data_IF_691504952897
#
_entry.id   IF_691504952897
#
_cell.length_a   1.000
_cell.length_b   1.000
_cell.length_c   1.000
_cell.angle_alpha   90.00
_cell.angle_beta   90.00
_cell.angle_gamma   90.00
#
_symmetry.space_group_name_H-M   'P 1'
#
loop_
_entity.id
_entity.type
_entity.pdbx_description
1 polymer ?
#
# COMPACT_ATOMS: atom_id res chain seq x y z
N UNK A 1 7.77 5.40 29.03
CA UNK A 1 8.01 6.04 28.11
C UNK A 1 8.72 4.97 27.07
N UNK A 2 8.11 5.20 25.73
CA UNK A 2 9.04 4.24 24.98
C UNK A 2 10.22 4.68 24.36
N UNK A 3 11.37 3.48 24.51
CA UNK A 3 12.64 3.80 23.95
C UNK A 3 13.42 4.33 22.87
N UNK A 4 14.10 4.97 22.22
CA UNK A 4 14.07 5.47 21.22
C UNK A 4 14.08 4.75 19.88
N UNK A 5 14.09 3.52 20.04
CA UNK A 5 14.04 2.41 19.03
C UNK A 5 12.62 2.05 18.37
N UNK A 6 11.68 2.44 19.45
CA UNK A 6 9.95 1.86 19.55
C UNK A 6 9.76 3.48 19.26
N UNK A 7 10.38 4.83 19.28
CA UNK A 7 9.78 5.57 18.48
C UNK A 7 10.44 5.59 17.33
N UNK A 8 10.17 4.73 16.44
CA UNK A 8 10.45 4.61 14.99
C UNK A 8 9.18 3.90 14.49
N UNK A 9 8.15 4.91 13.46
CA UNK A 9 6.72 4.30 13.55
C UNK A 9 6.09 4.41 12.25
N UNK A 10 5.29 3.62 12.24
CA UNK A 10 4.51 3.97 10.60
C UNK A 10 3.46 4.75 10.52
N UNK A 11 2.32 5.73 9.70
CA UNK A 11 1.35 6.27 9.75
C UNK A 11 0.77 5.72 8.66
N UNK A 12 -0.42 5.11 9.39
CA UNK A 12 -1.56 4.24 8.24
C UNK A 12 -2.53 5.49 8.80
N UNK A 13 -3.01 5.71 6.97
CA UNK A 13 -4.12 6.50 6.95
C UNK A 13 -5.35 6.09 6.10
N UNK A 14 -6.56 6.39 6.94
CA UNK A 14 -8.13 5.61 6.72
C UNK A 14 -9.05 6.46 6.78
N UNK A 15 -9.95 6.10 6.20
CA UNK A 15 -11.32 7.31 6.54
C UNK A 15 -12.51 6.22 6.78
N UNK A 16 -13.63 6.78 8.09
CA UNK A 16 -14.24 6.10 8.11
C UNK A 16 -15.47 6.72 7.70
N UNK A 17 -16.09 6.62 7.36
CA UNK A 17 -17.94 6.64 7.25
C UNK A 17 -19.01 6.84 8.27
N UNK A 18 -19.57 7.79 8.34
CA UNK A 18 -19.92 8.30 9.54
C UNK A 18 -21.41 8.92 8.82
N UNK A 19 -22.77 8.71 10.03
CA UNK A 19 -23.80 9.10 9.75
C UNK A 19 -23.57 10.57 10.60
N UNK A 20 -24.00 11.78 9.50
CA UNK A 20 -24.04 13.18 9.75
C UNK A 20 -25.06 13.44 11.01
N UNK A 21 -24.40 13.83 12.22
CA UNK A 21 -24.77 14.17 13.38
C UNK A 21 -24.76 14.92 14.39
N UNK A 22 -25.33 15.52 15.23
CA UNK A 22 -24.74 17.01 15.96
C UNK A 22 -25.19 16.50 17.25
N UNK A 23 -24.41 16.02 18.62
CA UNK A 23 -24.40 15.94 19.58
C UNK A 23 -24.14 16.75 20.32
N UNK A 24 -24.61 17.35 21.75
CA UNK A 24 -24.39 17.97 22.69
C UNK A 24 -24.19 17.21 23.77
N UNK A 25 -22.57 17.14 24.50
CA UNK A 25 -22.32 16.10 25.48
C UNK A 25 -21.34 17.05 26.64
N UNK A 26 -22.00 17.38 27.87
CA UNK A 26 -20.75 17.41 28.64
C UNK A 26 -20.31 18.82 28.71
N UNK A 27 -21.07 20.03 28.07
CA UNK A 27 -21.04 21.14 27.57
C UNK A 27 -20.26 21.30 26.31
N UNK A 28 -19.97 20.67 25.62
CA UNK A 28 -19.53 20.32 24.21
C UNK A 28 -20.31 19.68 23.06
N UNK A 29 -20.28 20.47 21.95
CA UNK A 29 -21.36 19.86 20.68
C UNK A 29 -19.93 19.08 19.98
N UNK A 30 -20.33 17.96 19.56
CA UNK A 30 -19.54 17.09 18.92
C UNK A 30 -20.08 16.98 17.85
N UNK A 31 -19.98 16.38 16.71
CA UNK A 31 -20.11 15.81 15.05
C UNK A 31 -19.86 16.79 14.52
N UNK A 32 -19.52 18.07 14.50
CA UNK A 32 -19.06 19.31 13.50
C UNK A 32 -17.91 18.93 13.25
N UNK A 33 -17.26 18.81 11.65
CA UNK A 33 -16.51 18.50 10.98
C UNK A 33 -15.34 20.06 11.40
N UNK A 34 -14.01 19.62 10.66
CA UNK A 34 -13.24 20.54 11.39
C UNK A 34 -12.47 21.27 9.99
N UNK A 35 -12.95 21.14 8.39
CA UNK A 35 -12.86 21.79 7.68
C UNK A 35 -14.13 22.82 7.10
N UNK A 36 -14.87 22.56 7.47
CA UNK A 36 -16.51 23.17 7.24
C UNK A 36 -17.17 23.42 8.35
N UNK A 37 -18.28 24.69 8.40
CA UNK A 37 -19.28 25.05 9.22
C UNK A 37 -20.45 23.83 9.41
N UNK A 38 -20.14 22.60 9.10
CA UNK A 38 -21.07 21.75 8.69
C UNK A 38 -20.95 20.22 9.81
N UNK A 39 -21.94 19.55 10.01
CA UNK A 39 -22.17 18.13 10.34
C UNK A 39 -20.99 17.25 9.49
N UNK A 40 -19.85 16.39 10.06
CA UNK A 40 -19.14 15.73 9.89
C UNK A 40 -19.58 14.12 9.01
N UNK A 41 -19.28 13.80 7.68
CA UNK A 41 -19.80 12.86 7.04
C UNK A 41 -18.93 11.62 7.06
N UNK A 42 -17.27 12.14 7.10
CA UNK A 42 -16.49 11.32 7.47
C UNK A 42 -15.70 11.59 8.68
N UNK A 43 -14.41 10.90 9.35
CA UNK A 43 -13.43 10.99 10.29
C UNK A 43 -12.16 10.06 9.26
N UNK A 44 -11.54 11.29 9.69
CA UNK A 44 -9.72 10.90 8.88
C UNK A 44 -9.05 10.32 10.17
N UNK A 45 -8.70 9.51 9.69
CA UNK A 45 -8.22 8.48 11.22
C UNK A 45 -6.48 8.31 10.21
N UNK A 46 -5.71 8.72 11.24
CA UNK A 46 -4.23 8.22 11.64
C UNK A 46 -3.90 7.40 12.36
N UNK A 47 -3.32 5.86 12.40
CA UNK A 47 -3.07 5.11 13.00
C UNK A 47 -1.53 4.86 13.25
N UNK A 48 -1.45 5.37 14.63
CA UNK A 48 0.53 5.40 15.04
C UNK A 48 0.68 3.92 15.07
N UNK A 49 1.59 3.43 14.46
CA UNK A 49 2.27 1.70 14.66
C UNK A 49 3.48 1.90 15.15
N UNK A 50 4.08 1.48 15.93
CA UNK A 50 5.39 0.77 16.17
C UNK A 50 6.23 -0.08 15.21
N UNK A 51 7.62 0.36 15.17
CA UNK A 51 7.96 -0.59 14.04
C UNK A 51 7.92 -2.19 15.49
N UNK A 52 8.91 -2.09 16.31
CA UNK A 52 8.88 -2.74 17.52
C UNK A 52 8.49 -3.51 18.58
N UNK A 53 6.94 -2.55 18.92
CA UNK A 53 6.33 -3.07 19.84
C UNK A 53 5.03 -3.16 19.07
N UNK A 54 3.69 -3.43 20.52
CA UNK A 54 2.71 -3.68 19.98
C UNK A 54 1.56 -2.14 20.24
N UNK A 55 2.60 -1.24 20.72
CA UNK A 55 1.84 0.14 21.30
C UNK A 55 1.36 0.70 19.29
N UNK A 56 0.11 1.19 20.17
CA UNK A 56 -1.13 1.87 18.70
C UNK A 56 -1.78 2.95 19.81
N UNK A 57 -1.72 4.10 18.77
CA UNK A 57 -2.79 4.93 18.84
C UNK A 57 -3.29 5.92 17.63
N UNK A 58 -4.35 6.85 17.94
CA UNK A 58 -4.83 7.02 16.58
C UNK A 58 -5.06 8.61 16.99
N UNK A 59 -5.06 9.35 15.75
CA UNK A 59 -5.09 10.78 15.48
C UNK A 59 -6.41 10.72 14.82
N UNK A 60 -7.80 11.19 15.16
CA UNK A 60 -8.86 11.20 14.02
C UNK A 60 -9.41 12.71 13.94
N UNK A 61 -9.71 13.27 13.05
CA UNK A 61 -10.49 14.29 12.25
C UNK A 61 -12.02 14.91 11.93
N UNK A 62 -12.80 15.14 12.53
CA UNK A 62 -14.18 15.08 11.73
C UNK A 62 -14.04 15.70 10.56
N UNK A 63 -14.68 15.19 9.55
CA UNK A 63 -14.34 16.03 8.52
C UNK A 63 -15.71 15.70 7.65
N UNK A 64 -15.96 16.77 6.52
CA UNK A 64 -17.38 16.70 5.74
C UNK A 64 -16.63 17.27 4.32
N UNK A 65 -16.86 16.40 3.37
CA UNK A 65 -16.28 16.12 1.91
C UNK A 65 -15.00 16.29 1.51
N UNK A 66 -14.13 15.97 2.37
CA UNK A 66 -12.52 15.61 2.28
C UNK A 66 -11.90 15.87 1.09
N UNK A 67 -11.03 16.88 1.08
CA UNK A 67 -10.02 16.95 0.11
C UNK A 67 -8.73 16.90 -0.31
N UNK A 68 -8.06 16.25 -1.46
CA UNK A 68 -6.80 15.73 -1.14
C UNK A 68 -6.07 17.25 -0.38
N UNK A 69 -6.12 18.48 -0.75
CA UNK A 69 -5.72 19.67 0.09
C UNK A 69 -5.81 19.26 1.37
N UNK A 70 -6.80 18.93 1.91
CA UNK A 70 -7.39 18.75 3.52
C UNK A 70 -6.79 17.80 4.33
N UNK A 71 -6.52 16.18 3.42
CA UNK A 71 -5.51 15.56 4.00
C UNK A 71 -3.97 15.80 3.96
N UNK A 72 -3.90 16.62 3.39
CA UNK A 72 -2.25 17.26 3.57
C UNK A 72 -1.91 17.95 3.98
N UNK A 73 -3.30 18.83 4.31
CA UNK A 73 -2.45 19.60 5.68
C UNK A 73 -2.80 19.09 6.90
N UNK A 74 -3.59 18.38 7.34
CA UNK A 74 -3.91 17.12 8.32
C UNK A 74 -2.69 16.06 8.22
N UNK A 75 -2.16 15.82 7.48
CA UNK A 75 -0.88 14.88 7.23
C UNK A 75 0.51 15.32 8.14
N UNK A 76 -0.01 16.81 7.49
CA UNK A 76 1.76 17.74 8.19
C UNK A 76 1.25 18.01 9.19
N UNK A 77 0.03 18.59 10.10
CA UNK A 77 0.00 18.49 11.51
C UNK A 77 -0.06 17.43 12.07
N UNK A 78 0.14 16.16 11.76
CA UNK A 78 0.29 15.12 12.95
C UNK A 78 1.18 14.69 12.53
N UNK A 79 2.24 15.40 11.28
CA UNK A 79 3.68 14.65 11.45
C UNK A 79 4.27 16.11 12.13
N UNK A 80 3.82 16.75 12.21
CA UNK A 80 4.22 18.03 13.30
C UNK A 80 4.39 17.68 14.53
N UNK A 81 3.24 17.21 15.20
CA UNK A 81 2.83 17.00 16.13
C UNK A 81 3.74 15.59 17.17
N UNK A 82 3.73 14.54 15.80
CA UNK A 82 4.55 13.58 16.27
C UNK A 82 6.07 13.65 16.33
N UNK A 83 7.00 14.96 15.75
CA UNK A 83 7.85 15.15 15.43
C UNK A 83 7.89 16.04 17.22
N UNK A 84 6.77 16.52 17.43
CA UNK A 84 7.02 17.47 18.90
C UNK A 84 7.56 16.08 19.76
N UNK A 85 6.88 15.17 19.90
CA UNK A 85 6.47 14.20 20.40
C UNK A 85 7.98 13.30 20.29
N UNK A 86 8.92 13.40 19.88
CA UNK A 86 10.29 12.65 19.12
C UNK A 86 9.91 11.61 18.54
N UNK A 87 9.08 11.02 18.15
CA UNK A 87 8.72 9.88 17.29
C UNK A 87 9.59 10.41 15.85
N UNK A 88 10.07 9.46 15.14
CA UNK A 88 10.79 9.50 13.84
C UNK A 88 9.75 8.48 13.04
N UNK A 89 9.19 9.53 11.93
CA UNK A 89 7.71 7.91 11.40
C UNK A 89 8.54 8.02 9.64
N UNK A 90 8.58 6.75 10.00
CA UNK A 90 9.48 6.07 8.77
C UNK A 90 8.88 5.92 7.71
N UNK A 91 7.02 5.99 7.51
CA UNK A 91 6.42 5.39 6.44
C UNK A 91 4.87 6.46 6.56
N UNK A 92 4.32 6.80 5.54
CA UNK A 92 2.93 6.88 5.24
C UNK A 92 2.13 5.57 4.38
N UNK A 93 1.80 5.43 4.89
CA UNK A 93 0.58 3.93 4.39
C UNK A 93 -0.77 4.56 4.23
N UNK A 94 -1.49 4.41 3.11
CA UNK A 94 -2.60 5.18 2.65
C UNK A 94 -3.54 3.95 1.50
N UNK A 95 -4.93 4.08 1.48
CA UNK A 95 -5.14 3.56 -0.02
C UNK A 95 -5.12 3.98 -1.04
N UNK A 96 -5.25 3.19 -2.18
CA UNK A 96 -4.76 3.54 -3.22
C UNK A 96 -5.93 4.45 -4.06
N UNK A 97 -6.67 5.22 -3.30
CA UNK A 97 -7.61 6.25 -3.79
C UNK A 97 -7.23 7.42 -4.18
N UNK A 98 -7.82 8.22 -4.81
CA UNK A 98 -7.72 8.98 -5.69
C UNK A 98 -7.45 10.49 -4.93
N UNK A 99 -8.12 10.54 -3.84
CA UNK A 99 -7.47 11.78 -2.73
C UNK A 99 -6.17 11.40 -1.85
N UNK A 100 -5.84 10.26 -2.05
CA UNK A 100 -4.50 9.47 -1.41
C UNK A 100 -3.40 9.68 -1.95
N UNK A 101 -3.69 9.31 -3.27
CA UNK A 101 -2.64 9.75 -4.35
C UNK A 101 -2.24 11.12 -4.77
N UNK A 102 -3.30 11.74 -4.48
CA UNK A 102 -3.12 12.81 -4.94
C UNK A 102 -2.45 13.83 -3.56
N UNK A 103 -3.25 13.40 -2.66
CA UNK A 103 -2.11 13.79 -1.14
C UNK A 103 -0.31 13.28 -1.27
N UNK A 104 -0.09 12.15 -1.64
CA UNK A 104 1.21 11.59 -1.83
C UNK A 104 2.25 12.20 -2.68
N UNK A 105 1.17 12.89 -4.00
CA UNK A 105 1.66 13.55 -5.18
C UNK A 105 2.08 15.38 -4.73
N UNK A 106 1.11 15.64 -3.76
CA UNK A 106 1.22 16.89 -3.55
C UNK A 106 2.63 17.10 -2.26
N UNK A 107 2.57 15.96 -1.31
CA UNK A 107 4.04 15.69 -0.82
C UNK A 107 5.22 15.91 -1.20
N UNK A 108 4.93 15.38 -2.70
CA UNK A 108 6.35 14.97 -3.49
C UNK A 108 6.34 16.15 -4.63
N UNK A 109 5.88 17.51 -4.52
CA UNK A 109 5.60 18.60 -5.26
C UNK A 109 5.28 18.40 -6.66
N UNK A 110 4.11 17.17 -7.06
CA UNK A 110 4.23 17.32 -7.84
C UNK A 110 4.13 16.40 -9.12
N UNK A 111 5.25 15.44 -8.49
CA UNK A 111 5.65 13.94 -9.04
C UNK A 111 5.76 13.04 -7.97
N UNK A 112 5.15 12.10 -7.63
CA UNK A 112 5.12 11.05 -6.90
C UNK A 112 6.33 9.88 -6.81
N UNK A 113 7.33 10.62 -6.11
CA UNK A 113 8.24 9.59 -5.27
C UNK A 113 8.20 8.44 -4.27
N UNK A 114 8.76 7.55 -4.26
CA UNK A 114 8.81 6.46 -3.13
C UNK A 114 9.27 6.77 -2.16
N UNK A 115 9.83 7.72 -2.00
CA UNK A 115 10.10 8.36 -0.56
C UNK A 115 10.45 10.23 -0.89
N UNK A 116 10.04 10.87 0.21
CA UNK A 116 10.90 12.17 0.35
C UNK A 116 12.23 12.39 1.43
N UNK A 117 12.67 13.86 1.30
CA UNK A 117 13.40 13.94 2.79
C UNK A 117 11.74 14.41 3.65
N UNK A 118 11.47 13.70 5.33
CA UNK A 118 10.63 14.00 5.39
C UNK A 118 10.43 15.89 6.20
N UNK A 119 9.66 16.45 5.74
CA UNK A 119 9.10 18.05 5.71
C UNK A 119 9.27 18.84 7.14
N UNK A 120 9.13 17.71 8.07
CA UNK A 120 9.51 18.31 9.81
C UNK A 120 10.70 17.72 10.30
N UNK A 121 10.95 16.72 9.73
CA UNK A 121 12.44 16.33 10.19
C UNK A 121 13.47 16.19 8.90
N UNK A 122 14.36 17.07 8.42
CA UNK A 122 14.63 17.00 7.49
C UNK A 122 15.72 16.02 7.16
N UNK A 123 16.67 15.73 8.37
CA UNK A 123 17.53 14.54 8.05
C UNK A 123 16.99 12.98 7.80
N UNK A 124 15.62 12.79 8.21
CA UNK A 124 15.10 11.54 7.82
C UNK A 124 14.45 11.24 6.85
N UNK A 125 14.70 10.29 6.37
CA UNK A 125 13.75 9.96 5.00
C UNK A 125 12.12 9.70 5.61
N UNK A 126 10.82 9.95 4.51
CA UNK A 126 9.48 9.98 4.89
C UNK A 126 9.20 8.55 3.52
N UNK A 127 8.99 7.36 3.47
CA UNK A 127 8.79 6.35 2.53
C UNK A 127 6.80 6.65 2.49
N UNK A 128 6.91 6.28 1.09
CA UNK A 128 5.17 6.45 0.78
C UNK A 128 5.13 5.04 0.48
N UNK A 129 3.98 3.95 1.21
CA UNK A 129 2.95 2.84 0.68
C UNK A 129 1.82 2.83 0.16
N UNK A 130 1.20 2.08 -0.25
CA UNK A 130 -0.01 1.97 -0.51
C UNK A 130 -0.51 0.23 0.42
N UNK A 131 -1.90 0.43 1.00
CA UNK A 131 -1.89 -0.32 1.99
C UNK A 131 -1.89 -2.02 0.73
N UNK A 132 -1.34 -2.95 1.49
CA UNK A 132 -0.83 -3.63 0.97
C UNK A 132 -1.98 -4.81 0.90
N UNK A 133 -3.08 -5.12 1.83
CA UNK A 133 -4.53 -5.52 1.64
C UNK A 133 -5.29 -5.41 0.64
N UNK A 134 -5.21 -3.73 0.51
CA UNK A 134 -6.19 -3.36 -0.87
C UNK A 134 -5.42 -3.13 -1.78
N UNK A 135 -4.11 -3.54 -2.31
CA UNK A 135 -3.69 -3.69 -3.31
C UNK A 135 -3.72 -5.25 -3.68
N UNK A 136 -4.13 -6.70 -3.02
CA UNK A 136 -3.97 -7.60 -3.13
C UNK A 136 -5.98 -7.86 -3.60
N UNK A 137 -7.02 -7.29 -2.75
CA UNK A 137 -8.27 -6.87 -2.84
C UNK A 137 -8.38 -6.48 -4.77
N UNK A 138 -7.60 -5.42 -5.19
CA UNK A 138 -7.97 -5.13 -6.19
C UNK A 138 -6.96 -5.81 -7.51
N UNK A 139 -6.27 -6.67 -7.40
CA UNK A 139 -5.29 -7.43 -8.06
C UNK A 139 -6.59 -8.67 -8.35
N UNK A 140 -6.99 -9.42 -7.35
CA UNK A 140 -7.82 -10.07 -7.36
C UNK A 140 -9.16 -9.37 -7.61
N UNK A 141 -10.12 -8.21 -7.89
CA UNK A 141 -10.73 -7.71 -8.78
C UNK A 141 -10.72 -7.81 -10.31
N UNK A 142 -9.19 -7.13 -10.45
CA UNK A 142 -8.88 -7.10 -11.70
C UNK A 142 -8.91 -8.50 -12.54
N UNK A 143 -8.15 -9.42 -11.87
CA UNK A 143 -8.04 -10.85 -12.12
C UNK A 143 -9.65 -11.40 -12.42
N UNK A 144 -10.92 -11.41 -11.69
CA UNK A 144 -12.22 -11.98 -12.18
C UNK A 144 -13.06 -11.29 -13.01
N UNK A 145 -12.53 -9.54 -13.44
CA UNK A 145 -13.28 -8.85 -14.23
C UNK A 145 -12.65 -9.44 -15.41
N UNK A 146 -11.65 -10.15 -15.51
CA UNK A 146 -11.19 -10.64 -17.06
C UNK A 146 -11.85 -11.92 -17.82
N UNK A 147 -12.44 -11.20 -18.76
CA UNK A 147 -13.43 -11.64 -19.40
C UNK A 147 -12.86 -13.19 -20.26
N UNK A 148 -12.00 -13.20 -20.40
CA UNK A 148 -11.29 -14.71 -20.22
C UNK A 148 -11.03 -15.48 -18.99
N UNK A 149 -11.44 -15.09 -17.86
CA UNK A 149 -11.43 -16.18 -16.75
C UNK A 149 -12.51 -17.29 -16.67
N UNK A 150 -13.50 -16.79 -17.45
CA UNK A 150 -14.95 -17.39 -17.38
C UNK A 150 -14.58 -18.65 -18.26
N UNK A 151 -13.69 -18.11 -19.58
CA UNK A 151 -13.79 -19.16 -20.79
C UNK A 151 -12.29 -19.99 -20.24
N UNK A 152 -11.50 -19.86 -19.29
CA UNK A 152 -10.11 -20.40 -19.06
C UNK A 152 -11.00 -21.62 -17.82
N UNK A 153 -11.75 -21.39 -17.11
CA UNK A 153 -12.14 -22.17 -16.09
C UNK A 153 -13.59 -22.64 -16.69
N UNK A 154 -14.26 -22.40 -17.75
CA UNK A 154 -15.50 -23.48 -18.27
C UNK A 154 -14.54 -25.15 -18.99
N UNK A 155 -13.82 -24.54 -19.31
CA UNK A 155 -12.31 -25.52 -20.26
C UNK A 155 -12.00 -26.13 -19.37
N UNK A 156 -11.68 -26.74 -18.24
CA UNK A 156 -10.86 -26.94 -17.54
C UNK A 156 -11.60 -28.39 -16.91
N UNK A 157 -12.54 -28.70 -17.78
CA UNK A 157 -13.30 -30.45 -17.38
C UNK A 157 -12.74 -31.17 -18.61
N UNK A 158 -12.03 -30.82 -19.80
CA UNK A 158 -11.58 -31.98 -21.36
C UNK A 158 -10.37 -31.22 -21.68
N UNK A 159 -10.02 -30.01 -22.07
CA UNK A 159 -9.03 -30.18 -22.59
C UNK A 159 -7.84 -29.61 -22.05
N UNK A 160 -6.36 -30.43 -22.38
CA UNK A 160 -5.11 -29.81 -22.45
C UNK A 160 -4.66 -29.06 -23.63
N UNK A 161 -4.54 -28.19 -23.15
CA UNK A 161 -4.11 -26.70 -23.89
C UNK A 161 -4.12 -25.59 -23.65
N UNK A 162 -5.18 -24.36 -22.95
CA UNK A 162 -5.00 -23.64 -22.86
C UNK A 162 -4.68 -22.68 -21.47
N UNK A 163 -3.80 -22.46 -21.62
CA UNK A 163 -2.33 -21.40 -20.48
C UNK A 163 -2.68 -21.64 -18.88
N UNK A 164 -2.81 -23.34 -18.78
CA UNK A 164 -2.82 -23.59 -16.89
C UNK A 164 -1.25 -23.00 -16.39
N UNK A 165 -0.61 -22.84 -17.45
CA UNK A 165 1.04 -22.64 -16.50
C UNK A 165 1.22 -21.48 -16.34
N UNK A 166 0.55 -19.92 -17.60
CA UNK A 166 0.78 -18.73 -17.29
C UNK A 166 0.35 -18.05 -15.95
N UNK A 167 -1.28 -18.74 -15.81
CA UNK A 167 -1.90 -19.02 -14.48
C UNK A 167 -1.15 -19.05 -13.44
N UNK A 168 -0.89 -20.37 -13.36
CA UNK A 168 0.07 -20.74 -12.12
C UNK A 168 0.91 -20.37 -11.85
N UNK A 169 1.99 -19.63 -13.35
CA UNK A 169 3.02 -18.98 -12.49
C UNK A 169 2.54 -17.23 -12.22
N UNK A 170 1.25 -16.72 -12.60
CA UNK A 170 1.22 -15.78 -11.83
C UNK A 170 0.52 -15.53 -10.63
N UNK A 171 -0.21 -16.64 -9.97
CA UNK A 171 -0.92 -16.65 -8.95
C UNK A 171 0.54 -17.39 -8.11
N UNK A 172 1.56 -18.02 -8.31
CA UNK A 172 2.59 -18.37 -7.72
C UNK A 172 3.56 -17.03 -7.07
N UNK A 173 3.52 -16.73 -8.21
CA UNK A 173 4.24 -14.52 -8.03
C UNK A 173 3.91 -14.13 -6.85
N UNK A 174 2.28 -13.99 -6.91
CA UNK A 174 1.40 -12.80 -6.01
C UNK A 174 1.54 -13.37 -4.61
N UNK A 175 1.12 -14.97 -4.68
CA UNK A 175 0.97 -15.49 -3.10
C UNK A 175 2.49 -15.54 -2.81
N UNK A 176 3.69 -15.66 -3.15
CA UNK A 176 4.90 -15.16 -2.41
C UNK A 176 5.05 -13.95 -2.42
N UNK A 177 4.60 -13.06 -3.08
CA UNK A 177 4.76 -11.50 -2.72
C UNK A 177 3.98 -11.04 -1.27
N UNK A 178 2.29 -11.76 -1.56
CA UNK A 178 1.90 -11.26 -0.03
C UNK A 178 2.43 -12.07 0.96
N UNK A 179 2.99 -13.35 0.83
CA UNK A 179 3.42 -14.20 1.99
C UNK A 179 4.57 -13.56 2.94
N UNK A 180 4.97 -12.80 1.89
CA UNK A 180 5.80 -11.26 2.40
C UNK A 180 5.86 -10.40 2.96
N UNK A 181 4.69 -9.52 2.33
CA UNK A 181 4.06 -8.53 2.92
C UNK A 181 3.43 -8.37 3.82
N UNK A 182 2.80 -10.00 4.13
CA UNK A 182 1.79 -9.75 5.07
C UNK A 182 1.93 -10.71 6.43
N UNK A 183 3.74 -10.51 7.08
CA UNK A 183 3.98 -11.49 8.02
C UNK A 183 3.64 -10.58 8.99
N UNK A 184 2.65 -11.37 10.14
CA UNK A 184 2.03 -10.94 11.56
C UNK A 184 2.68 -11.13 12.77
N UNK A 185 4.12 -11.90 13.04
CA UNK A 185 4.45 -12.66 13.53
C UNK A 185 5.65 -13.48 13.36
N UNK A 186 6.76 -13.35 14.13
CA UNK A 186 7.95 -13.93 14.14
C UNK A 186 7.61 -15.52 13.68
N UNK A 187 6.57 -16.03 14.15
CA UNK A 187 7.00 -17.61 14.47
C UNK A 187 5.85 -17.88 13.27
N UNK A 188 5.47 -17.41 12.00
CA UNK A 188 4.30 -17.11 11.35
C UNK A 188 5.01 -18.50 9.87
N UNK A 189 6.32 -18.06 9.92
CA UNK A 189 7.01 -18.64 8.85
C UNK A 189 7.49 -20.43 9.29
N UNK A 190 8.47 -20.16 10.58
CA UNK A 190 8.34 -21.77 11.21
C UNK A 190 7.03 -22.56 11.40
N UNK A 191 5.90 -21.88 11.84
CA UNK A 191 4.96 -22.53 11.87
C UNK A 191 4.36 -23.11 10.31
N UNK A 192 4.36 -22.31 9.36
CA UNK A 192 3.77 -22.30 8.37
C UNK A 192 4.84 -23.23 7.38
N UNK A 193 6.21 -23.90 8.08
CA UNK A 193 7.29 -23.99 7.10
C UNK A 193 7.42 -23.47 5.95
N UNK A 194 7.22 -22.24 5.82
CA UNK A 194 7.44 -21.73 4.74
C UNK A 194 8.52 -20.12 5.24
N UNK A 195 9.52 -20.05 4.01
CA UNK A 195 10.59 -19.01 4.28
C UNK A 195 10.23 -17.85 3.83
N UNK A 196 9.30 -17.35 2.96
CA UNK A 196 8.46 -16.52 2.19
C UNK A 196 7.53 -16.07 3.17
N UNK A 197 7.12 -16.35 4.72
CA UNK A 197 6.17 -16.51 5.71
C UNK A 197 7.36 -15.37 7.34
N UNK A 198 8.42 -15.85 6.91
CA UNK A 198 9.60 -15.61 7.78
C UNK A 198 9.76 -13.68 8.00
N UNK A 199 10.09 -13.05 8.91
CA UNK A 199 10.60 -11.75 8.94
C UNK A 199 11.46 -11.57 8.52
N UNK A 200 11.53 -10.00 7.76
CA UNK A 200 12.59 -9.61 6.77
C UNK A 200 13.58 -9.37 7.82
N UNK A 201 14.82 -10.08 7.97
CA UNK A 201 15.79 -9.79 8.54
C UNK A 201 17.94 -9.03 8.54
N UNK A 202 17.40 -9.53 6.98
CA UNK A 202 18.46 -8.71 6.58
C UNK A 202 18.46 -8.34 4.52
N UNK A 203 18.92 -7.86 4.16
CA UNK A 203 18.55 -7.22 2.79
C UNK A 203 18.74 -8.36 1.82
N UNK A 204 19.94 -9.25 2.51
CA UNK A 204 20.45 -10.76 1.20
C UNK A 204 19.56 -11.78 1.39
N UNK A 205 18.45 -11.48 2.39
CA UNK A 205 17.41 -12.80 2.90
C UNK A 205 16.97 -12.95 1.45
N UNK A 206 16.52 -14.55 1.10
CA UNK A 206 15.62 -14.93 0.21
C UNK A 206 14.10 -13.95 -0.35
N UNK A 207 13.80 -13.30 0.36
CA UNK A 207 12.47 -12.76 0.74
C UNK A 207 12.94 -11.71 -0.20
N UNK A 208 13.97 -10.94 -0.13
CA UNK A 208 14.31 -9.49 -0.27
C UNK A 208 14.92 -10.01 -1.62
N UNK A 209 15.68 -11.26 -2.05
CA UNK A 209 15.70 -11.50 -3.78
C UNK A 209 15.02 -11.63 -4.42
N UNK A 210 13.89 -11.87 -3.81
CA UNK A 210 12.36 -12.25 -4.67
C UNK A 210 11.68 -11.32 -5.14
N UNK A 211 11.98 -9.97 -3.68
CA UNK A 211 10.89 -8.83 -4.53
C UNK A 211 11.47 -8.26 -4.99
N UNK A 212 12.97 -8.35 -5.50
CA UNK A 212 13.54 -7.53 -6.38
C UNK A 212 13.23 -8.64 -7.75
N UNK A 213 13.69 -9.55 -8.36
CA UNK A 213 12.91 -9.76 -9.40
C UNK A 213 11.48 -9.88 -9.62
N UNK A 214 10.42 -10.02 -8.24
CA UNK A 214 9.47 -9.68 -8.67
C UNK A 214 9.04 -8.13 -9.26
N UNK A 215 9.97 -7.51 -8.42
CA UNK A 215 9.64 -6.09 -9.25
C UNK A 215 10.08 -5.94 -10.70
N UNK A 216 10.87 -6.08 -10.98
CA UNK A 216 11.74 -5.83 -12.36
C UNK A 216 10.59 -6.87 -13.34
N UNK A 217 9.99 -8.33 -12.87
CA UNK A 217 8.73 -8.74 -13.70
C UNK A 217 7.47 -8.19 -13.90
N UNK A 218 7.50 -7.35 -12.66
CA UNK A 218 6.45 -6.02 -13.07
C UNK A 218 6.48 -5.11 -14.03
N UNK A 219 7.94 -4.76 -14.02
CA UNK A 219 7.92 -3.87 -14.73
C UNK A 219 7.66 -4.48 -16.28
N UNK A 220 8.63 -5.26 -16.37
CA UNK A 220 8.63 -6.31 -17.65
C UNK A 220 7.19 -6.81 -18.71
N UNK A 221 6.26 -6.74 -17.17
CA UNK A 221 5.37 -7.55 -17.41
C UNK A 221 3.67 -6.21 -18.21
N UNK A 222 4.71 -4.89 -16.84
CA UNK A 222 3.67 -3.73 -17.43
C UNK A 222 4.26 -3.26 -19.11
N UNK A 223 5.11 -3.26 -19.67
CA UNK A 223 5.82 -2.60 -20.36
C UNK A 223 5.64 -3.93 -21.61
N UNK A 224 5.92 -5.17 -21.60
CA UNK A 224 4.66 -6.23 -22.75
C UNK A 224 3.62 -6.31 -23.30
N UNK A 225 2.62 -5.49 -21.50
CA UNK A 225 1.29 -5.68 -21.63
C UNK A 225 1.10 -4.36 -22.26
N UNK A 226 1.55 -3.06 -22.96
CA UNK A 226 1.21 -2.00 -23.31
C UNK A 226 1.55 -1.42 -24.48
N UNK A 227 2.12 -3.03 -25.36
CA UNK A 227 3.04 -3.13 -26.49
C UNK A 227 1.68 -3.14 -27.55
N UNK A 228 1.61 -2.80 -28.37
CA UNK A 228 0.56 -2.60 -29.63
C UNK A 228 0.52 -4.41 -29.87
N UNK A 229 -0.76 -4.46 -30.24
CA UNK A 229 -1.03 -6.00 -30.78
C UNK A 229 -0.12 -6.82 -32.10
N UNK A 230 -0.06 -5.96 -32.58
CA UNK A 230 1.01 -6.51 -33.58
C UNK A 230 2.36 -6.35 -33.63
N UNK A 231 3.01 -5.69 -32.53
CA UNK A 231 4.48 -6.00 -31.91
C UNK A 231 4.62 -6.86 -31.13
N UNK A 232 3.42 -7.46 -30.19
CA UNK A 232 2.95 -8.80 -29.30
C UNK A 232 3.20 -9.80 -30.07
N UNK A 233 2.00 -10.48 -31.33
CA UNK A 233 2.29 -11.07 -32.20
C UNK A 233 3.70 -11.60 -33.13
N UNK A 234 4.37 -10.59 -33.43
CA UNK A 234 5.97 -10.34 -33.65
C UNK A 234 7.03 -11.40 -32.70
N UNK A 235 6.58 -10.62 -31.18
CA UNK A 235 7.39 -11.39 -30.06
C UNK A 235 6.67 -12.21 -29.88
N UNK A 236 6.20 -13.16 -30.30
CA UNK A 236 5.08 -14.63 -29.61
C UNK A 236 4.40 -14.33 -28.48
N UNK A 237 3.92 -13.09 -28.15
CA UNK A 237 3.35 -13.18 -27.16
C UNK A 237 1.60 -13.46 -27.62
N UNK A 238 0.85 -13.62 -26.46
CA UNK A 238 -0.34 -13.93 -26.09
C UNK A 238 -1.14 -12.98 -27.02
N UNK A 239 -2.26 -12.81 -27.78
CA UNK A 239 -2.86 -11.61 -28.07
C UNK A 239 -3.14 -10.26 -26.61
N UNK A 240 -4.46 -10.36 -26.74
CA UNK A 240 -4.94 -9.40 -25.44
C UNK A 240 -4.04 -10.20 -24.10
N UNK A 241 -3.17 -9.73 -23.51
CA UNK A 241 -2.35 -9.77 -22.16
C UNK A 241 -3.46 -9.88 -21.63
N UNK A 242 -3.67 -10.45 -20.52
CA UNK A 242 -4.01 -10.01 -18.93
C UNK A 242 -3.79 -8.91 -18.19
N UNK A 243 -3.97 -7.77 -18.11
CA UNK A 243 -3.38 -6.92 -17.50
C UNK A 243 -4.20 -6.30 -16.01
N UNK A 244 -3.65 -5.48 -15.07
CA UNK A 244 -4.00 -5.01 -14.25
C UNK A 244 -4.80 -3.47 -14.90
N UNK A 245 -5.51 -2.99 -13.94
CA UNK A 245 -5.89 -1.71 -13.84
C UNK A 245 -4.38 -0.98 -13.95
N UNK A 246 -4.21 0.49 -14.68
CA UNK A 246 -2.93 1.38 -14.51
C UNK A 246 -2.82 1.70 -13.22
N UNK A 247 -3.52 2.26 -12.37
CA UNK A 247 -3.51 2.68 -10.73
C UNK A 247 -3.10 1.39 -10.11
N UNK A 248 -3.88 0.30 -10.12
CA UNK A 248 -3.57 -1.11 -9.34
C UNK A 248 -2.14 -1.51 -9.86
N UNK A 249 -1.27 -1.96 -11.00
CA UNK A 249 -0.30 -1.90 -11.74
C UNK A 249 1.25 -0.90 -11.00
N UNK A 250 0.62 0.62 -11.05
CA UNK A 250 1.70 1.34 -10.27
C UNK A 250 1.24 0.92 -8.77
N UNK A 251 0.59 0.95 -8.41
CA UNK A 251 0.57 1.06 -6.66
C UNK A 251 1.35 -0.45 -6.21
N UNK A 252 1.24 -1.40 -6.84
CA UNK A 252 1.59 -2.23 -6.58
C UNK A 252 3.06 -2.22 -6.65
N UNK A 253 3.75 -1.65 -8.20
CA UNK A 253 5.28 -1.60 -7.87
C UNK A 253 6.12 -0.61 -7.20
N UNK A 254 5.30 0.72 -7.36
CA UNK A 254 5.56 1.63 -5.97
C UNK A 254 5.53 0.87 -4.62
N UNK A 255 4.57 0.00 -4.13
CA UNK A 255 4.51 -0.13 -2.62
C UNK A 255 6.21 -0.94 -2.70
N UNK A 256 5.93 -2.36 -3.85
CA UNK A 256 7.24 -3.00 -3.42
C UNK A 256 8.72 -2.60 -3.76
N UNK A 257 8.67 -1.40 -4.22
CA UNK A 257 9.55 -0.58 -4.64
C UNK A 257 10.09 -0.05 -2.90
N UNK A 258 8.81 0.78 -2.54
CA UNK A 258 9.06 1.09 -1.53
C UNK A 258 9.43 0.24 -0.10
N UNK A 259 8.92 -1.14 0.03
CA UNK A 259 9.40 -1.96 1.23
C UNK A 259 10.61 -2.26 0.49
N UNK A 260 11.23 -2.61 -0.53
CA UNK A 260 12.23 -2.64 -0.53
C UNK A 260 13.54 -2.06 -0.60
N UNK A 261 13.41 -0.82 -0.28
CA UNK A 261 14.08 0.76 0.16
C UNK A 261 13.80 1.25 1.48
N UNK A 262 12.69 0.55 2.04
CA UNK A 262 12.30 0.65 3.61
C UNK A 262 13.85 -0.43 3.98
N UNK A 263 13.69 -1.53 3.64
CA UNK A 263 14.64 -2.21 4.02
C UNK A 263 16.24 -2.25 4.15
N UNK A 264 16.74 -1.66 2.66
CA UNK A 264 18.12 -1.61 2.47
C UNK A 264 18.32 -0.22 3.71
N UNK A 265 17.32 0.65 3.94
CA UNK A 265 17.58 1.79 4.64
C UNK A 265 17.05 1.31 6.53
N UNK A 266 16.82 0.20 6.92
CA UNK A 266 16.68 -0.33 8.00
C UNK A 266 18.34 -1.05 8.16
N UNK A 267 18.49 -2.15 7.53
CA UNK A 267 19.61 -2.92 7.00
C UNK A 267 21.00 -2.17 7.47
N UNK A 268 21.17 -0.83 7.01
CA UNK A 268 22.09 -0.42 6.51
C UNK A 268 23.36 0.07 7.61
#
# INVERSE_FOLDING_TARGET
MLSPHEKLICLLIDEIYVNPGLNYKGGKLLGKAENANQQANTIQAFMITTLFSKYKEIVAFPMKNQTADDLYCQTLKVLQMLNDCKYNVLCLISDNNRIDRNMFTQMCQGNLENCILNPVQPNNKLFFLFDTVHLIKSVRNSWFNEKTLGVALAHGAGEKGKDTMGTKEFIDQFLKWWNIVNVKNSEKGKRLKNPFCDPIRSKDQMSMVFLNKFYDWLVSWNNKSALPLEKRKELGLPGKGGKLTKETQFALQFTTKSLIDIVNRIFK
#
